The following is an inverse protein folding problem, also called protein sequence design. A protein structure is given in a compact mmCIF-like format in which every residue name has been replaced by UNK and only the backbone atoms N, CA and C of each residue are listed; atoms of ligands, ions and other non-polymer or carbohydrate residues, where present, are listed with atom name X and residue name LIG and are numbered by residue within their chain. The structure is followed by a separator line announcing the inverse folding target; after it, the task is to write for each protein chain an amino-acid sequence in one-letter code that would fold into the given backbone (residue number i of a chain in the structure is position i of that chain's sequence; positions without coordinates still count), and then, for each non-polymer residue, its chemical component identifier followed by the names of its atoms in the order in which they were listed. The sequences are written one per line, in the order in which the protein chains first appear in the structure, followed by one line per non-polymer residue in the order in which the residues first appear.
data_IF_695065106408
#
_entry.id   IF_695065106408
#
_cell.length_a   1.000
_cell.length_b   1.000
_cell.length_c   1.000
_cell.angle_alpha   90.00
_cell.angle_beta   90.00
_cell.angle_gamma   90.00
#
_symmetry.space_group_name_H-M   'P 1'
#
loop_
_entity.id
_entity.type
_entity.pdbx_description
1 polymer ?
#
# COMPACT_ATOMS: atom_id res chain seq x y z
N UNK A 1 15.62 19.02 14.47
CA UNK A 1 15.05 17.84 14.87
C UNK A 1 15.72 16.52 14.13
N UNK A 2 15.83 15.56 15.42
CA UNK A 2 16.71 14.44 14.98
C UNK A 2 16.43 13.29 14.01
N UNK A 3 17.12 13.53 13.21
CA UNK A 3 17.38 12.92 11.69
C UNK A 3 17.24 11.51 11.78
N UNK A 4 18.03 10.87 12.67
CA UNK A 4 17.60 9.49 13.08
C UNK A 4 16.47 8.68 13.74
N UNK A 5 15.43 9.57 13.97
CA UNK A 5 14.49 9.62 14.86
C UNK A 5 13.61 9.87 13.61
N UNK A 6 13.53 10.53 12.85
CA UNK A 6 12.17 10.98 11.51
C UNK A 6 12.42 9.60 10.57
N UNK A 7 13.91 9.13 10.70
CA UNK A 7 14.82 8.25 9.62
C UNK A 7 13.58 6.54 10.18
N UNK A 8 13.53 6.61 11.34
CA UNK A 8 12.96 5.69 12.08
C UNK A 8 11.53 5.35 12.45
N UNK A 9 10.72 6.89 12.49
CA UNK A 9 9.36 7.02 12.21
C UNK A 9 9.00 6.43 10.72
N UNK A 10 9.35 6.98 9.71
CA UNK A 10 9.14 6.64 8.71
C UNK A 10 9.65 4.95 8.17
N UNK A 11 10.76 4.71 8.32
CA UNK A 11 10.69 2.86 8.20
C UNK A 11 9.24 2.48 8.96
N UNK A 12 9.10 2.50 10.11
CA UNK A 12 7.84 2.24 11.05
C UNK A 12 6.92 2.66 9.87
N UNK A 13 6.63 3.42 9.91
CA UNK A 13 5.38 3.59 9.20
C UNK A 13 5.05 3.43 7.79
N UNK A 14 6.36 3.03 7.57
CA UNK A 14 6.06 1.77 5.85
C UNK A 14 6.26 0.51 6.22
N UNK A 15 6.15 0.28 6.64
CA UNK A 15 6.72 -1.69 7.51
C UNK A 15 4.72 -1.76 7.89
N UNK A 16 4.39 -0.93 9.15
CA UNK A 16 3.26 -0.88 9.27
C UNK A 16 1.90 -0.61 8.59
N UNK A 17 2.43 -0.02 7.50
CA UNK A 17 1.00 0.37 6.53
C UNK A 17 1.02 -0.96 5.36
N UNK A 18 2.47 -1.21 4.83
CA UNK A 18 2.55 -2.59 4.37
C UNK A 18 2.14 -3.60 4.98
N UNK A 19 2.37 -3.95 6.03
CA UNK A 19 1.63 -5.13 7.02
C UNK A 19 -0.05 -5.18 7.05
N UNK A 20 -0.51 -4.22 7.48
CA UNK A 20 -2.02 -3.33 6.94
C UNK A 20 -2.59 -3.68 6.06
N UNK A 21 -2.33 -3.37 5.16
CA UNK A 21 -2.57 -3.27 3.49
C UNK A 21 -2.22 -4.88 2.86
N UNK A 22 -1.83 -5.71 3.34
CA UNK A 22 -1.31 -7.10 3.21
C UNK A 22 -2.33 -7.94 4.04
N UNK A 23 -2.70 -7.91 5.26
CA UNK A 23 -3.24 -8.42 5.80
C UNK A 23 -5.29 -8.14 5.42
N UNK A 24 -5.09 -6.80 4.96
CA UNK A 24 -6.74 -6.26 4.46
C UNK A 24 -6.64 -7.03 3.06
N UNK A 25 -5.71 -7.30 2.36
CA UNK A 25 -5.28 -8.29 1.33
C UNK A 25 -6.00 -9.38 0.96
N UNK A 26 -5.37 -10.39 2.31
CA UNK A 26 -6.04 -11.61 2.53
C UNK A 26 -6.94 -11.54 2.66
N UNK A 27 -7.84 -11.01 3.54
CA UNK A 27 -9.28 -11.20 3.63
C UNK A 27 -10.23 -10.18 2.73
N UNK A 28 -9.94 -9.84 1.75
CA UNK A 28 -10.16 -9.53 0.55
C UNK A 28 -10.20 -10.76 -0.29
N UNK A 29 -8.85 -11.19 -0.29
CA UNK A 29 -8.80 -12.73 -1.61
C UNK A 29 -9.74 -14.04 -0.23
N UNK A 30 -10.00 -14.31 0.94
CA UNK A 30 -10.80 -14.74 1.62
C UNK A 30 -12.56 -14.99 1.16
N UNK A 31 -12.51 -13.25 1.21
CA UNK A 31 -14.12 -13.04 0.63
C UNK A 31 -14.50 -13.14 -0.61
N UNK A 32 -13.47 -12.38 -1.37
CA UNK A 32 -14.01 -12.80 -3.19
C UNK A 32 -13.87 -14.28 -3.36
N UNK A 33 -13.22 -15.13 -2.37
CA UNK A 33 -13.21 -16.63 -2.92
C UNK A 33 -14.45 -17.25 -2.21
N UNK A 34 -15.25 -16.12 -0.56
CA UNK A 34 -16.73 -16.93 -0.24
C UNK A 34 -17.61 -16.70 -1.42
N UNK A 35 -17.50 -15.59 -2.09
CA UNK A 35 -18.68 -14.94 -2.89
C UNK A 35 -18.66 -15.67 -4.21
N UNK A 36 -17.35 -16.62 -5.24
CA UNK A 36 -16.77 -16.86 -6.29
C UNK A 36 -16.68 -15.96 -7.20
N UNK A 37 -16.55 -14.58 -6.71
CA UNK A 37 -16.33 -13.43 -7.78
C UNK A 37 -14.74 -13.18 -8.22
N UNK A 38 -14.88 -14.06 -9.46
CA UNK A 38 -13.27 -14.16 -10.43
C UNK A 38 -12.72 -12.71 -10.23
N UNK A 39 -13.22 -11.60 -10.46
CA UNK A 39 -13.01 -10.10 -10.70
C UNK A 39 -12.17 -9.55 -9.24
N UNK A 40 -13.14 -10.07 -7.91
CA UNK A 40 -12.60 -9.54 -7.14
C UNK A 40 -10.98 -10.20 -6.25
N UNK A 41 -11.58 -11.49 -7.23
CA UNK A 41 -10.26 -13.01 -6.51
C UNK A 41 -9.15 -11.93 -7.35
N UNK A 42 -9.03 -11.72 -8.59
CA UNK A 42 -7.74 -11.37 -9.16
C UNK A 42 -7.29 -10.25 -8.92
N UNK A 43 -8.29 -9.31 -8.55
CA UNK A 43 -7.80 -7.60 -7.67
C UNK A 43 -7.29 -8.29 -6.54
N UNK A 44 -7.89 -8.95 -5.44
CA UNK A 44 -7.19 -9.23 -3.97
C UNK A 44 -5.82 -9.71 -4.20
N UNK A 45 -5.48 -11.07 -4.86
CA UNK A 45 -4.28 -11.70 -5.44
C UNK A 45 -3.23 -10.06 -5.74
N UNK A 46 -3.91 -9.34 -6.75
CA UNK A 46 -2.78 -8.65 -7.02
C UNK A 46 -2.82 -7.55 -6.05
N UNK A 47 -3.44 -6.93 -5.57
CA UNK A 47 -2.92 -6.50 -4.08
C UNK A 47 -2.36 -6.92 -3.55
N UNK A 48 -2.43 -8.59 -2.85
CA UNK A 48 -1.67 -9.05 -2.18
C UNK A 48 0.03 -8.74 -2.53
N UNK A 49 0.05 -9.24 -3.91
CA UNK A 49 1.22 -9.36 -4.40
C UNK A 49 2.32 -7.81 -4.31
N UNK A 50 1.08 -6.81 -4.96
CA UNK A 50 1.62 -5.29 -4.77
C UNK A 50 2.18 -5.18 -3.11
N UNK A 51 1.64 -5.11 -2.63
CA UNK A 51 1.42 -5.37 -1.09
C UNK A 51 3.15 -5.91 -0.87
N UNK A 52 3.30 -7.19 -0.67
CA UNK A 52 4.56 -8.24 -0.97
C UNK A 52 5.71 -7.06 -1.36
N UNK A 53 5.67 -6.64 -2.74
CA UNK A 53 6.71 -5.93 -3.53
C UNK A 53 6.73 -4.49 -2.86
N UNK A 54 5.83 -3.89 -2.58
CA UNK A 54 5.76 -2.17 -1.47
C UNK A 54 6.66 -2.49 -0.20
N UNK A 55 6.97 -3.86 0.47
CA UNK A 55 7.11 -4.09 1.44
C UNK A 55 8.87 -4.25 1.23
N UNK A 56 9.20 -4.14 0.60
CA UNK A 56 10.79 -4.50 0.01
C UNK A 56 10.79 -2.99 -0.23
N UNK A 57 12.02 -2.32 0.51
CA UNK A 57 12.79 -1.41 -0.17
C UNK A 57 12.99 -0.85 -1.48
N UNK A 58 13.52 -1.73 -2.03
CA UNK A 58 13.81 -1.77 -3.62
C UNK A 58 13.24 -1.67 -4.46
N UNK A 59 11.61 -1.57 -4.09
CA UNK A 59 10.27 -1.88 -4.75
C UNK A 59 9.35 -0.77 -4.68
N UNK A 60 9.45 -0.14 -3.79
CA UNK A 60 8.34 0.98 -2.93
C UNK A 60 7.91 1.47 -4.58
N UNK A 61 8.24 2.00 -5.22
CA UNK A 61 7.70 2.64 -6.42
C UNK A 61 6.75 1.42 -7.01
N UNK A 62 7.34 1.13 -7.53
CA UNK A 62 6.48 -0.50 -8.26
C UNK A 62 5.46 -0.77 -7.29
N UNK A 63 5.60 -1.41 -5.96
CA UNK A 63 4.71 -1.65 -5.12
C UNK A 63 3.33 -0.92 -5.24
N UNK A 64 4.03 0.45 -4.69
CA UNK A 64 3.59 1.60 -4.59
C UNK A 64 2.30 1.86 -5.63
N UNK A 65 2.64 2.17 -6.45
CA UNK A 65 2.11 2.71 -7.87
C UNK A 65 1.00 1.13 -8.38
N UNK A 66 1.31 0.18 -8.13
CA UNK A 66 0.49 -1.19 -8.29
C UNK A 66 -0.78 -0.48 -6.79
N UNK A 67 -0.40 -0.31 -5.79
CA UNK A 67 -1.39 -0.38 -4.81
C UNK A 67 -2.28 0.58 -4.56
N UNK A 68 -1.78 1.67 -5.20
CA UNK A 68 -2.59 3.28 -5.73
C UNK A 68 -3.95 3.05 -6.63
N UNK A 69 -3.59 1.91 -7.87
CA UNK A 69 -4.41 2.21 -8.90
C UNK A 69 -5.61 0.99 -8.13
N UNK A 70 -5.18 -0.23 -7.72
CA UNK A 70 -5.97 -0.87 -6.59
C UNK A 70 -6.93 -0.05 -5.73
N UNK A 71 -6.09 0.76 -5.21
CA UNK A 71 -7.18 1.67 -3.80
C UNK A 71 -7.92 2.63 -4.39
N UNK A 72 -7.52 3.14 -5.72
CA UNK A 72 -8.71 3.71 -6.56
C UNK A 72 -9.75 3.33 -7.35
N UNK A 73 -9.33 1.94 -7.94
CA UNK A 73 -10.43 1.20 -8.46
C UNK A 73 -11.24 0.62 -7.02
N UNK A 74 -10.68 -0.04 -5.88
CA UNK A 74 -11.77 -0.40 -5.17
C UNK A 74 -12.48 0.73 -4.44
N UNK A 75 -11.71 1.70 -3.66
CA UNK A 75 -12.74 2.98 -3.77
C UNK A 75 -13.81 3.34 -5.18
N UNK A 76 -13.29 3.44 -5.89
CA UNK A 76 -14.60 3.52 -6.83
C UNK A 76 -16.23 2.62 -6.62
N UNK A 77 -15.40 1.63 -6.67
CA UNK A 77 -16.38 0.45 -6.69
C UNK A 77 -17.27 0.46 -5.49
N UNK A 78 -16.82 0.65 -4.35
CA UNK A 78 -17.46 0.80 -2.82
C UNK A 78 -18.01 2.14 -2.64
N UNK A 79 -17.29 3.08 -3.30
CA UNK A 79 -18.67 4.49 -3.63
C UNK A 79 -19.96 4.36 -4.43
N UNK A 80 -20.25 3.18 -5.61
CA UNK A 80 -20.82 3.01 -6.12
C UNK A 80 -21.70 2.17 -6.07
N UNK A 81 -21.13 1.54 -4.67
CA UNK A 81 -22.44 0.79 -3.91
C UNK A 81 -22.80 1.32 -2.56
N UNK A 82 -22.53 2.86 -2.40
CA UNK A 82 -23.46 4.08 -1.75
C UNK A 82 -22.48 3.50 -0.01
N UNK A 83 -20.80 2.64 -0.34
CA UNK A 83 -20.00 2.46 1.06
C UNK A 83 -18.82 3.82 0.82
N UNK A 84 -18.84 4.04 1.67
CA UNK A 84 -17.68 5.10 1.95
C UNK A 84 -17.11 4.26 2.87
N UNK A 85 -15.85 3.49 2.41
CA UNK A 85 -14.26 3.40 3.35
C UNK A 85 -13.18 4.23 3.04
N UNK A 86 -13.53 5.33 4.07
CA UNK A 86 -12.55 6.40 4.13
C UNK A 86 -10.95 5.45 4.82
N UNK A 87 -10.90 4.40 5.08
CA UNK A 87 -9.66 3.76 5.25
C UNK A 87 -8.67 3.20 4.09
N UNK A 88 -9.50 2.79 2.92
CA UNK A 88 -8.73 3.13 1.96
C UNK A 88 -8.08 4.36 1.24
N UNK A 89 -8.61 5.76 1.32
CA UNK A 89 -8.32 7.39 1.30
C UNK A 89 -6.69 7.31 2.15
N UNK A 90 -7.11 6.95 3.39
CA UNK A 90 -5.87 7.05 4.25
C UNK A 90 -4.41 6.47 3.98
N UNK A 91 -4.76 4.43 3.31
CA UNK A 91 -4.30 3.98 2.93
C UNK A 91 -3.28 4.44 1.34
N UNK A 92 -4.22 5.23 0.74
CA UNK A 92 -3.45 5.55 -0.56
C UNK A 92 -2.70 6.60 -0.40
N UNK A 93 -3.24 7.81 0.72
CA UNK A 93 -2.45 9.26 1.40
C UNK A 93 -0.99 8.34 1.61
N UNK A 94 -0.95 7.50 2.58
CA UNK A 94 0.10 7.03 3.36
C UNK A 94 1.47 6.41 1.84
N UNK A 95 0.87 5.43 1.22
CA UNK A 95 1.27 4.77 0.27
C UNK A 95 2.12 5.96 -0.74
N UNK A 96 1.03 7.01 -1.36
CA UNK A 96 1.68 8.16 -1.77
C UNK A 96 2.98 8.73 -1.37
N UNK A 97 2.86 8.91 0.43
CA UNK A 97 3.41 9.94 1.00
C UNK A 97 5.26 8.66 0.38
N UNK A 98 4.99 7.73 0.90
CA UNK A 98 6.18 7.15 0.77
C UNK A 98 6.88 6.55 -0.23
N UNK A 99 5.98 6.80 -1.47
CA UNK A 99 6.76 6.31 -2.92
C UNK A 99 7.19 7.59 -3.59
N UNK A 100 6.60 9.01 -3.03
CA UNK A 100 7.23 9.97 -3.37
C UNK A 100 9.00 10.30 -2.29
N UNK A 101 8.57 9.80 -1.36
CA UNK A 101 10.09 10.19 -0.78
C UNK A 101 10.83 8.35 -0.47
N UNK A 102 10.19 7.64 -1.39
CA UNK A 102 11.46 6.60 -1.29
C UNK A 102 11.67 5.78 -0.31
N UNK A 103 12.95 5.10 -0.43
CA UNK A 103 13.30 4.48 0.18
C UNK A 103 14.43 5.31 1.36
N UNK A 104 13.67 4.85 2.51
CA UNK A 104 14.69 5.19 3.80
C UNK A 104 15.67 4.18 4.46
N UNK A 105 15.81 3.03 3.46
CA UNK A 105 16.67 1.84 4.18
C UNK A 105 18.25 2.38 3.91
N UNK A 106 18.52 3.23 2.49
CA UNK A 106 19.67 3.66 1.99
C UNK A 106 20.35 4.24 3.33
N UNK A 107 21.40 4.68 4.02
CA UNK A 107 21.88 5.64 4.52
C UNK A 107 22.57 5.95 3.79
N UNK A 108 22.96 6.53 2.78
CA UNK A 108 23.38 7.23 2.21
C UNK A 108 22.68 9.01 2.13
N UNK A 109 23.50 9.70 2.12
CA UNK A 109 22.89 10.73 1.82
C UNK A 109 23.31 10.92 0.03
N UNK A 110 22.71 10.63 -0.75
CA UNK A 110 23.00 11.13 -1.87
C UNK A 110 22.35 12.18 -1.73
N UNK A 111 23.12 13.58 -1.30
CA UNK A 111 22.79 14.71 -2.26
C UNK A 111 22.76 14.66 -3.83
N UNK A 112 21.92 14.64 -4.61
CA UNK A 112 22.08 14.76 -5.88
C UNK A 112 20.35 15.60 -6.87
N UNK A 113 21.11 17.35 -6.39
CA UNK A 113 20.57 18.06 -6.98
C UNK A 113 19.17 18.18 -7.68
#
# INVERSE_FOLDING_TARGET
MNHKMIRIAFIGFHFTLAIVVLLQSVWGVKHALSTANHALLVLAIVETLAAIVFMVPQTIRLGGLVLLLVFAVAFSVHLLHGELDLGLLVYAAGTLFIVIHGSAFDGKHTTAV
#
